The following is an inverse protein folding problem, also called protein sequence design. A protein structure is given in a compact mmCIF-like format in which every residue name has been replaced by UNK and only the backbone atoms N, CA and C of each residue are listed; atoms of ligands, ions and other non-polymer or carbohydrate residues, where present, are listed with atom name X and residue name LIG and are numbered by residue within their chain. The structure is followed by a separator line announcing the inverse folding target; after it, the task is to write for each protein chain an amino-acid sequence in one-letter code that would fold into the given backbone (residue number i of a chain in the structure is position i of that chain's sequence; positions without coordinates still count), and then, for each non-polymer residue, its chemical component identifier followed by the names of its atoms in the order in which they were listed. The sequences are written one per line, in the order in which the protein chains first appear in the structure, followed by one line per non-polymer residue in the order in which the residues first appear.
data_IF_228561932169
#
_entry.id   IF_228561932169
#
_cell.length_a   1.000
_cell.length_b   1.000
_cell.length_c   1.000
_cell.angle_alpha   90.00
_cell.angle_beta   90.00
_cell.angle_gamma   90.00
#
_symmetry.space_group_name_H-M   'P 1'
#
loop_
_entity.id
_entity.type
_entity.pdbx_description
1 polymer ?
#
# COMPACT_ATOMS: atom_id res chain seq x y z
N UNK A 1 50.31 45.98 -27.43
CA UNK A 1 48.50 45.62 -27.48
C UNK A 1 48.13 45.33 -28.42
N UNK A 2 48.31 44.01 -28.96
CA UNK A 2 47.54 43.77 -29.87
C UNK A 2 46.39 43.60 -29.76
N UNK A 3 45.77 44.02 -31.42
CA UNK A 3 44.01 44.22 -31.47
C UNK A 3 43.47 42.73 -31.60
N UNK A 4 42.37 42.36 -30.60
CA UNK A 4 41.41 41.52 -30.78
C UNK A 4 40.97 40.74 -31.84
N UNK A 5 41.52 39.41 -32.17
CA UNK A 5 41.37 38.39 -33.59
C UNK A 5 40.22 38.35 -33.66
N UNK A 6 39.64 39.25 -34.53
CA UNK A 6 37.86 38.71 -34.83
C UNK A 6 37.92 36.93 -35.50
N UNK A 7 36.76 36.14 -34.65
CA UNK A 7 36.56 34.60 -34.90
C UNK A 7 36.08 34.87 -36.33
N UNK A 8 36.02 33.76 -37.10
CA UNK A 8 35.97 33.84 -38.58
C UNK A 8 34.33 33.49 -38.50
N UNK A 9 33.79 33.50 -37.73
CA UNK A 9 32.10 33.21 -37.53
C UNK A 9 31.30 34.33 -36.38
N UNK A 10 31.21 35.35 -37.25
CA UNK A 10 30.25 36.54 -36.56
C UNK A 10 29.29 36.08 -35.72
N UNK A 11 28.38 35.26 -36.39
CA UNK A 11 27.22 34.16 -35.44
C UNK A 11 27.06 33.69 -34.17
N UNK A 12 28.42 32.90 -34.40
CA UNK A 12 29.28 32.21 -33.05
C UNK A 12 29.25 32.94 -31.67
N UNK A 13 29.89 34.58 -32.46
CA UNK A 13 30.63 35.21 -31.38
C UNK A 13 29.19 36.35 -30.88
N UNK A 14 28.06 36.38 -31.73
CA UNK A 14 26.90 37.05 -31.22
C UNK A 14 26.12 36.01 -30.07
N UNK A 15 26.38 34.70 -30.55
CA UNK A 15 25.32 33.52 -29.38
C UNK A 15 26.00 33.54 -28.44
N UNK A 16 27.59 33.70 -28.04
CA UNK A 16 28.17 33.59 -27.43
C UNK A 16 28.83 34.86 -26.10
N UNK A 17 28.41 35.75 -26.66
CA UNK A 17 28.57 37.14 -26.13
C UNK A 17 27.59 37.28 -24.74
N UNK A 18 26.78 36.74 -25.32
CA UNK A 18 25.55 36.28 -23.81
C UNK A 18 26.22 35.76 -22.65
N UNK A 19 27.38 34.80 -22.99
CA UNK A 19 27.80 33.55 -22.13
C UNK A 19 29.33 34.25 -21.56
N UNK A 20 29.92 34.77 -22.52
CA UNK A 20 31.23 35.71 -22.52
C UNK A 20 31.23 37.07 -21.66
N UNK A 21 31.20 36.88 -20.50
CA UNK A 21 31.49 37.87 -19.26
C UNK A 21 33.02 38.48 -19.98
N UNK A 22 32.83 39.88 -19.29
CA UNK A 22 34.01 40.77 -20.05
C UNK A 22 35.19 40.18 -19.07
N UNK A 23 36.25 40.18 -19.30
CA UNK A 23 37.92 40.30 -18.24
C UNK A 23 36.99 40.53 -16.34
N UNK A 24 36.70 42.14 -16.93
CA UNK A 24 36.24 43.21 -15.61
C UNK A 24 35.01 42.63 -14.81
N UNK A 25 33.89 41.75 -15.56
CA UNK A 25 32.71 41.68 -14.82
C UNK A 25 33.34 40.20 -14.01
N UNK A 26 34.05 39.72 -14.87
CA UNK A 26 34.42 38.17 -14.30
C UNK A 26 34.92 38.37 -12.83
N UNK A 27 36.13 39.39 -13.09
CA UNK A 27 36.78 39.43 -11.76
C UNK A 27 36.14 40.84 -10.69
N UNK A 28 35.30 41.44 -11.16
CA UNK A 28 33.97 41.68 -10.11
C UNK A 28 32.98 40.49 -9.20
N UNK A 29 32.71 39.66 -10.29
CA UNK A 29 32.32 39.08 -9.71
C UNK A 29 33.10 37.79 -8.72
N UNK A 30 34.09 37.79 -8.77
CA UNK A 30 35.22 36.81 -7.98
C UNK A 30 35.57 37.60 -6.66
N UNK A 31 35.55 39.18 -6.70
CA UNK A 31 35.39 40.30 -5.37
C UNK A 31 34.29 39.92 -4.93
N UNK A 32 33.04 39.31 -5.50
CA UNK A 32 32.10 40.30 -5.06
C UNK A 32 31.66 38.51 -4.40
N UNK A 33 31.61 37.27 -4.82
CA UNK A 33 32.07 36.11 -4.26
C UNK A 33 32.81 35.96 -3.31
N UNK A 34 33.83 36.27 -3.32
CA UNK A 34 35.26 36.30 -2.17
C UNK A 34 34.57 37.08 -0.92
N UNK A 35 33.99 38.25 -1.09
CA UNK A 35 33.60 39.03 0.04
C UNK A 35 32.51 38.50 1.02
N UNK A 36 31.60 37.54 0.20
CA UNK A 36 30.47 36.95 1.10
C UNK A 36 30.33 36.29 2.03
N UNK A 37 31.72 35.23 2.02
CA UNK A 37 32.07 34.60 3.14
C UNK A 37 33.08 35.32 4.40
N UNK A 38 33.60 36.66 4.37
CA UNK A 38 34.19 37.41 4.84
C UNK A 38 33.42 38.37 5.67
N UNK A 39 32.07 38.89 5.20
CA UNK A 39 31.34 39.55 5.88
C UNK A 39 30.66 38.40 6.70
N UNK A 40 30.32 37.32 6.99
CA UNK A 40 29.42 36.20 7.39
C UNK A 40 30.11 36.07 9.21
N UNK A 41 31.83 35.79 8.93
CA UNK A 41 32.49 35.49 9.86
C UNK A 41 32.85 36.63 11.01
N UNK A 42 32.55 38.20 10.61
CA UNK A 42 32.82 39.23 11.61
C UNK A 42 31.59 39.60 12.64
N UNK A 43 30.50 38.49 12.85
CA UNK A 43 29.08 39.33 13.09
C UNK A 43 28.86 37.90 14.14
N UNK A 44 29.87 37.06 14.53
CA UNK A 44 29.05 35.58 15.02
C UNK A 44 29.33 35.57 16.74
N UNK A 45 29.78 37.03 17.48
CA UNK A 45 30.13 36.78 18.92
C UNK A 45 29.49 37.16 19.82
N UNK A 46 27.62 37.37 19.01
CA UNK A 46 26.94 37.41 20.26
C UNK A 46 25.95 37.23 20.26
N UNK A 47 25.60 35.80 20.86
CA UNK A 47 24.50 34.99 21.08
C UNK A 47 24.31 33.52 20.90
N UNK A 48 23.74 32.83 21.56
CA UNK A 48 23.97 31.46 21.52
C UNK A 48 23.15 30.81 20.90
N UNK A 49 22.29 30.94 19.64
CA UNK A 49 21.26 30.02 18.96
C UNK A 49 21.72 29.83 17.48
N UNK A 50 21.17 28.80 17.14
CA UNK A 50 21.47 28.89 15.41
C UNK A 50 20.50 29.07 15.12
N UNK A 51 21.06 30.74 14.58
CA UNK A 51 20.17 31.36 13.66
C UNK A 51 21.18 31.56 12.17
N UNK A 52 22.18 30.54 12.10
CA UNK A 52 23.50 30.64 10.99
C UNK A 52 22.06 30.54 9.05
N UNK A 53 21.33 30.00 9.39
CA UNK A 53 20.82 29.73 8.02
C UNK A 53 19.47 30.27 8.17
N UNK A 54 19.16 31.36 8.47
CA UNK A 54 18.31 32.29 8.03
C UNK A 54 18.53 33.16 8.12
N UNK A 55 19.82 33.45 8.20
CA UNK A 55 20.42 35.25 7.74
C UNK A 55 20.92 35.23 6.69
N UNK A 56 21.35 34.04 5.73
CA UNK A 56 21.92 33.72 4.48
C UNK A 56 21.41 34.17 3.65
N UNK A 57 19.82 33.90 3.51
CA UNK A 57 18.97 33.78 2.83
C UNK A 57 17.96 34.77 2.99
N UNK A 58 18.08 36.22 3.38
CA UNK A 58 17.64 37.64 3.20
C UNK A 58 18.38 38.28 2.35
N UNK A 59 18.74 37.64 1.04
CA UNK A 59 18.92 38.59 0.25
C UNK A 59 17.37 39.49 0.11
N UNK A 60 18.00 41.41 0.80
CA UNK A 60 17.12 42.14 0.48
C UNK A 60 16.04 42.55 -0.85
N UNK A 61 14.99 42.43 -1.04
CA UNK A 61 14.01 42.90 -1.80
C UNK A 61 15.14 44.28 -2.08
N UNK A 62 15.63 44.87 -3.37
CA UNK A 62 15.35 45.70 -4.02
C UNK A 62 14.28 46.46 -4.45
N UNK A 63 13.38 46.77 -3.02
CA UNK A 63 12.19 47.93 -3.06
C UNK A 63 13.00 49.42 -3.69
N UNK A 64 13.35 49.52 -4.77
CA UNK A 64 13.64 50.47 -5.57
C UNK A 64 13.70 50.42 -6.93
N UNK A 65 12.82 51.07 -7.76
CA UNK A 65 12.41 50.95 -9.11
C UNK A 65 13.99 51.42 -9.91
N UNK A 66 14.77 50.69 -10.69
CA UNK A 66 15.41 51.49 -11.90
C UNK A 66 14.75 51.27 -13.15
N UNK A 67 14.16 52.46 -13.34
CA UNK A 67 14.14 52.16 -15.43
C UNK A 67 15.41 51.81 -16.07
N UNK A 68 15.31 50.55 -16.56
CA UNK A 68 15.69 50.21 -17.72
C UNK A 68 16.29 48.94 -18.12
N UNK A 69 16.04 48.85 -19.48
CA UNK A 69 15.95 48.01 -20.10
C UNK A 69 17.76 46.76 -19.64
N UNK A 70 17.45 45.88 -19.29
CA UNK A 70 18.35 44.37 -19.87
C UNK A 70 17.58 43.21 -18.79
N UNK A 71 18.15 42.09 -19.85
CA UNK A 71 17.36 40.77 -19.26
C UNK A 71 17.47 40.36 -17.83
N UNK A 72 16.23 39.82 -17.26
CA UNK A 72 16.02 39.47 -16.16
C UNK A 72 16.43 37.93 -15.51
N UNK A 73 17.01 37.83 -15.10
CA UNK A 73 17.81 36.96 -14.31
C UNK A 73 16.42 35.72 -13.65
N UNK A 74 15.71 35.46 -14.57
CA UNK A 74 15.06 34.23 -14.10
C UNK A 74 15.29 33.27 -13.52
N UNK A 75 15.70 33.03 -12.35
CA UNK A 75 15.82 31.25 -11.76
C UNK A 75 14.88 30.68 -12.80
N UNK A 76 15.02 29.54 -12.78
CA UNK A 76 13.80 28.77 -13.26
C UNK A 76 12.84 28.91 -12.51
N UNK A 77 11.57 29.41 -12.12
CA UNK A 77 10.35 29.45 -11.64
C UNK A 77 10.06 28.18 -11.05
N UNK A 78 10.47 27.10 -11.58
CA UNK A 78 10.07 25.67 -10.81
C UNK A 78 10.67 25.29 -9.55
N UNK A 79 12.24 26.10 -9.78
CA UNK A 79 13.49 26.19 -8.53
C UNK A 79 13.06 26.94 -7.52
N UNK A 80 12.25 28.28 -7.64
CA UNK A 80 11.73 28.87 -6.81
C UNK A 80 10.74 28.54 -5.49
N UNK A 81 9.78 27.79 -6.92
CA UNK A 81 7.97 27.06 -5.87
C UNK A 81 8.93 25.69 -4.78
N UNK A 82 9.57 25.35 -5.79
CA UNK A 82 10.34 24.28 -5.02
C UNK A 82 10.93 24.31 -3.66
N UNK A 83 11.55 25.47 -3.61
CA UNK A 83 12.35 26.69 -2.18
C UNK A 83 11.13 26.37 -1.61
N UNK A 84 10.20 27.61 -1.89
CA UNK A 84 8.86 27.49 -1.16
C UNK A 84 8.03 26.72 -0.52
N UNK A 85 7.62 25.71 -1.34
CA UNK A 85 7.30 24.10 -1.15
C UNK A 85 7.74 23.59 0.28
N UNK A 86 9.76 23.77 0.20
CA UNK A 86 10.30 23.49 1.47
C UNK A 86 10.40 23.88 2.51
N UNK A 87 10.34 25.59 2.34
CA UNK A 87 10.03 26.53 3.49
C UNK A 87 8.65 26.24 4.70
N UNK A 88 7.84 26.22 3.45
CA UNK A 88 6.44 25.98 3.90
C UNK A 88 6.31 24.71 4.86
N UNK A 89 7.57 23.17 4.65
CA UNK A 89 7.72 21.89 5.10
C UNK A 89 7.82 22.42 6.58
N UNK A 90 8.70 23.09 6.30
CA UNK A 90 9.90 23.13 7.15
C UNK A 90 8.82 23.98 8.88
N UNK A 91 8.25 25.11 8.31
CA UNK A 91 7.57 25.54 8.94
C UNK A 91 6.44 24.74 9.64
N UNK A 92 5.56 23.67 8.66
CA UNK A 92 4.72 22.93 9.07
C UNK A 92 5.12 22.31 10.20
N UNK A 93 6.15 21.13 9.81
CA UNK A 93 7.22 20.44 11.18
C UNK A 93 7.39 21.34 11.89
N UNK A 94 7.75 22.37 12.22
CA UNK A 94 7.86 22.85 13.45
C UNK A 94 6.92 23.00 14.32
N UNK A 95 5.80 24.14 13.59
CA UNK A 95 4.15 23.98 13.92
C UNK A 95 3.99 22.84 14.55
N UNK A 96 4.02 21.39 13.94
CA UNK A 96 3.73 20.00 14.63
C UNK A 96 4.44 19.89 15.70
N UNK A 97 5.99 19.79 15.81
CA UNK A 97 6.80 19.75 17.19
C UNK A 97 6.55 20.67 17.95
N UNK A 98 5.87 21.54 17.86
CA UNK A 98 5.17 22.51 18.70
C UNK A 98 4.62 22.15 19.64
N UNK A 99 3.46 21.56 18.80
CA UNK A 99 1.68 21.17 19.05
C UNK A 99 2.00 19.45 20.01
N UNK A 100 3.04 19.05 19.39
CA UNK A 100 3.91 17.37 19.90
C UNK A 100 4.65 18.15 21.51
N UNK A 101 5.31 18.40 21.96
CA UNK A 101 5.51 19.15 23.07
C UNK A 101 4.79 19.88 23.89
N UNK A 102 3.33 20.58 23.34
CA UNK A 102 2.39 20.52 24.52
C UNK A 102 1.62 19.43 24.62
N UNK A 103 1.18 18.59 23.70
CA UNK A 103 0.33 17.78 24.13
C UNK A 103 1.18 17.01 25.29
N UNK A 104 2.64 16.68 24.91
CA UNK A 104 3.82 15.32 25.87
C UNK A 104 3.16 15.98 27.45
N UNK A 105 3.21 17.71 27.25
CA UNK A 105 2.97 18.55 28.67
C UNK A 105 2.15 18.60 29.11
N UNK A 106 0.72 18.52 28.30
CA UNK A 106 -0.41 18.07 28.55
C UNK A 106 -0.50 16.53 29.51
N UNK A 107 -0.13 15.76 29.13
CA UNK A 107 0.24 14.45 29.63
C UNK A 107 0.47 14.21 30.70
N UNK A 108 1.74 14.82 30.85
CA UNK A 108 2.88 14.90 32.21
C UNK A 108 2.10 15.80 33.20
N UNK A 109 1.31 16.53 32.96
CA UNK A 109 0.59 17.29 33.97
C UNK A 109 -0.58 16.04 34.36
N UNK A 110 -1.71 15.45 33.46
CA UNK A 110 -2.32 14.39 33.66
C UNK A 110 -2.12 13.39 34.53
N UNK A 111 -0.44 12.56 33.92
CA UNK A 111 -0.14 11.67 35.27
C UNK A 111 0.26 12.56 36.64
N UNK A 112 0.99 13.81 36.43
CA UNK A 112 0.77 14.38 38.06
C UNK A 112 -0.18 14.61 38.84
N UNK A 113 -1.37 14.97 38.02
CA UNK A 113 -2.73 15.16 38.85
C UNK A 113 -3.60 14.09 39.04
N UNK A 114 -3.71 12.61 38.42
CA UNK A 114 -4.40 11.83 38.50
C UNK A 114 -3.47 10.92 39.71
N UNK A 115 -2.39 11.61 40.11
CA UNK A 115 -1.67 10.45 41.70
C UNK A 115 -1.74 11.56 42.75
N UNK A 116 -2.94 11.81 43.37
CA UNK A 116 -3.45 12.28 44.44
C UNK A 116 -2.96 11.38 45.72
N UNK A 117 -1.87 11.20 46.36
CA UNK A 117 -1.59 10.80 47.10
C UNK A 117 -2.20 9.12 48.13
N UNK A 118 -1.69 8.18 47.67
CA UNK A 118 -2.14 6.60 48.08
C UNK A 118 -0.97 5.92 48.38
N UNK A 119 -0.12 5.53 49.27
CA UNK A 119 0.87 4.87 49.60
C UNK A 119 0.53 3.30 49.45
N UNK A 120 0.90 3.20 48.02
CA UNK A 120 0.61 1.49 47.83
C UNK A 120 2.05 1.21 46.47
N UNK A 121 2.91 1.87 47.22
CA UNK A 121 4.61 1.67 46.18
C UNK A 121 5.07 0.25 46.13
N UNK A 122 4.42 -0.90 46.69
CA UNK A 122 4.72 -2.13 46.73
C UNK A 122 4.18 -3.08 45.86
N UNK A 123 2.82 -2.91 45.25
CA UNK A 123 2.22 -3.65 44.01
C UNK A 123 2.23 -3.35 42.81
N UNK A 124 2.72 -1.82 42.55
CA UNK A 124 2.65 -1.52 41.35
C UNK A 124 3.91 -1.45 40.53
N UNK A 125 5.28 -1.26 41.41
CA UNK A 125 6.67 -1.34 40.99
C UNK A 125 6.83 -2.50 40.54
N UNK A 126 5.88 -3.90 40.70
CA UNK A 126 6.11 -5.18 40.26
C UNK A 126 5.58 -5.28 39.28
N UNK A 127 4.24 -4.20 38.86
CA UNK A 127 3.44 -4.76 37.75
C UNK A 127 4.09 -3.86 36.57
N UNK A 128 4.91 -2.78 37.62
CA UNK A 128 5.42 -1.84 36.32
C UNK A 128 6.66 -2.17 35.50
N UNK A 129 7.37 -3.09 36.29
CA UNK A 129 8.51 -4.22 36.00
C UNK A 129 8.37 -4.80 34.82
N UNK A 130 6.55 -5.77 35.58
CA UNK A 130 6.36 -6.86 34.31
C UNK A 130 6.15 -5.69 32.92
N UNK A 131 5.37 -4.49 33.10
CA UNK A 131 5.27 -3.83 31.85
C UNK A 131 6.47 -3.30 31.10
N UNK A 132 7.50 -3.18 31.69
CA UNK A 132 8.76 -2.91 31.05
C UNK A 132 9.43 -4.04 30.25
N UNK A 133 9.27 -4.98 31.34
CA UNK A 133 9.87 -6.46 30.72
C UNK A 133 9.38 -6.99 29.33
N UNK A 134 7.65 -6.32 29.23
CA UNK A 134 7.01 -6.78 28.32
C UNK A 134 6.82 -5.47 26.84
N UNK A 135 7.18 -4.36 27.40
CA UNK A 135 7.65 -3.09 26.75
C UNK A 135 8.79 -3.63 25.41
N UNK A 136 9.98 -3.90 26.66
CA UNK A 136 11.08 -4.42 25.75
C UNK A 136 11.25 -5.59 25.58
N UNK A 137 10.22 -6.47 25.36
CA UNK A 137 10.30 -7.62 24.60
C UNK A 137 9.15 -7.21 23.24
N UNK A 138 8.78 -6.11 23.46
CA UNK A 138 7.25 -5.69 22.06
C UNK A 138 8.81 -5.32 21.37
N UNK A 139 9.85 -3.82 21.75
CA UNK A 139 10.74 -3.17 21.36
C UNK A 139 11.86 -4.10 20.60
N UNK A 140 12.18 -5.06 21.20
CA UNK A 140 12.55 -6.70 20.78
C UNK A 140 12.38 -7.14 19.47
N UNK A 141 11.04 -7.63 19.77
CA UNK A 141 9.81 -8.31 18.63
C UNK A 141 10.24 -7.40 17.23
N UNK A 142 9.99 -5.91 17.55
CA UNK A 142 9.85 -4.69 16.50
C UNK A 142 11.33 -4.68 15.88
N UNK A 143 12.36 -4.99 16.61
CA UNK A 143 14.02 -4.45 16.01
C UNK A 143 13.83 -6.16 15.40
N UNK A 144 13.24 -7.10 15.85
CA UNK A 144 13.59 -8.38 14.71
C UNK A 144 13.08 -8.31 13.87
N UNK A 145 11.68 -7.66 13.72
CA UNK A 145 11.27 -7.78 12.76
C UNK A 145 11.92 -6.55 11.82
N UNK A 146 11.88 -5.27 12.34
CA UNK A 146 13.11 -4.41 11.32
C UNK A 146 13.95 -5.25 10.38
N UNK A 147 15.00 -5.88 11.12
CA UNK A 147 15.90 -6.75 10.70
C UNK A 147 15.56 -7.87 9.49
N UNK A 148 14.25 -8.56 9.76
CA UNK A 148 13.87 -9.99 8.80
C UNK A 148 13.42 -9.07 7.48
N UNK A 149 12.87 -7.98 7.78
CA UNK A 149 12.44 -6.85 6.61
C UNK A 149 13.68 -6.47 5.97
N UNK A 150 14.82 -6.41 6.55
CA UNK A 150 16.59 -6.17 6.05
C UNK A 150 16.89 -7.32 4.86
N UNK A 151 16.80 -8.22 5.84
CA UNK A 151 16.86 -9.86 5.49
C UNK A 151 16.16 -10.43 4.32
N UNK A 152 14.91 -10.03 4.10
CA UNK A 152 14.14 -9.67 3.32
C UNK A 152 14.49 -9.52 1.85
N UNK A 153 13.89 -8.16 2.54
CA UNK A 153 14.97 -7.41 1.22
C UNK A 153 16.59 -7.84 0.80
N UNK A 154 17.28 -8.17 1.67
CA UNK A 154 18.25 -8.93 0.76
C UNK A 154 18.50 -9.93 0.01
N UNK A 155 17.45 -10.95 0.52
CA UNK A 155 17.41 -12.17 0.12
C UNK A 155 16.16 -11.81 -1.74
N UNK A 156 15.82 -10.55 -1.17
CA UNK A 156 14.83 -10.42 -2.39
C UNK A 156 16.11 -9.88 -3.64
N UNK A 157 16.91 -8.81 -3.24
CA UNK A 157 17.86 -8.33 -3.94
C UNK A 157 18.39 -9.65 -4.91
N UNK A 158 19.17 -10.21 -3.55
CA UNK A 158 20.05 -11.72 -3.63
C UNK A 158 19.41 -12.54 -5.01
N UNK A 159 17.93 -12.83 -5.02
CA UNK A 159 17.29 -13.91 -5.62
C UNK A 159 16.88 -12.85 -6.70
N UNK A 160 16.76 -11.65 -6.92
CA UNK A 160 16.75 -10.80 -8.04
C UNK A 160 17.88 -10.55 -8.59
N UNK A 161 18.94 -11.13 -8.22
CA UNK A 161 20.23 -11.08 -9.55
C UNK A 161 19.72 -11.97 -10.46
N UNK A 162 19.63 -10.95 -11.74
CA UNK A 162 19.17 -11.95 -12.82
C UNK A 162 20.71 -12.59 -13.65
N UNK A 163 20.37 -13.91 -13.85
CA UNK A 163 20.75 -14.70 -14.15
C UNK A 163 21.82 -13.86 -15.66
N UNK A 164 22.67 -13.91 -15.76
CA UNK A 164 23.67 -13.53 -16.84
C UNK A 164 22.74 -12.36 -17.95
N UNK A 165 23.39 -11.22 -17.44
CA UNK A 165 23.02 -10.33 -18.37
C UNK A 165 24.40 -8.62 -18.51
N UNK A 166 25.19 -9.02 -18.96
CA UNK A 166 26.56 -8.72 -19.10
C UNK A 166 26.80 -6.95 -19.15
N UNK A 167 25.46 -6.46 -18.90
CA UNK A 167 24.77 -4.95 -19.08
C UNK A 167 25.03 -4.32 -17.72
N UNK A 168 25.87 -3.84 -16.66
CA UNK A 168 25.54 -3.34 -16.01
C UNK A 168 24.64 -1.98 -15.56
N UNK A 169 24.06 -1.90 -14.63
CA UNK A 169 22.75 -1.15 -14.14
C UNK A 169 22.96 0.12 -14.93
N UNK A 170 24.62 0.82 -15.16
CA UNK A 170 25.00 2.15 -15.96
C UNK A 170 24.22 2.32 -17.11
N UNK A 171 24.07 0.93 -18.03
CA UNK A 171 23.54 0.82 -19.27
C UNK A 171 22.60 1.57 -19.19
N UNK A 172 21.40 0.66 -18.28
CA UNK A 172 20.00 0.54 -17.84
C UNK A 172 19.67 2.62 -17.66
N UNK A 173 20.55 3.04 -16.72
CA UNK A 173 20.04 4.21 -16.87
C UNK A 173 21.10 5.33 -17.73
N UNK A 174 22.13 4.61 -18.71
CA UNK A 174 22.22 5.56 -19.93
C UNK A 174 21.14 5.70 -21.03
N UNK A 175 20.16 4.57 -20.89
CA UNK A 175 18.81 4.44 -21.88
C UNK A 175 18.07 4.75 -20.88
N UNK A 176 17.75 5.50 -20.12
CA UNK A 176 16.63 6.48 -19.30
C UNK A 176 16.85 7.20 -19.13
N UNK A 177 18.28 7.68 -19.07
CA UNK A 177 18.34 9.15 -18.72
C UNK A 177 19.52 9.92 -20.21
N UNK A 178 19.64 9.42 -21.13
CA UNK A 178 20.53 9.62 -21.87
C UNK A 178 21.93 9.92 -21.93
N UNK A 179 23.23 9.39 -22.90
CA UNK A 179 24.77 10.58 -22.48
C UNK A 179 24.88 10.92 -22.18
N UNK A 180 25.54 11.87 -20.94
CA UNK A 180 25.97 12.95 -21.14
C UNK A 180 26.91 13.40 -22.09
N UNK A 181 27.08 14.69 -22.22
CA UNK A 181 28.24 14.94 -23.81
C UNK A 181 29.71 14.86 -22.82
N UNK A 182 30.18 14.36 -23.56
CA UNK A 182 31.84 13.48 -23.04
C UNK A 182 32.70 14.98 -22.82
N UNK A 183 33.04 14.88 -21.88
CA UNK A 183 33.87 16.42 -21.37
C UNK A 183 35.40 15.82 -22.18
N UNK A 184 36.00 16.79 -22.35
CA UNK A 184 37.42 17.26 -22.77
C UNK A 184 38.31 16.42 -21.50
N UNK A 185 38.96 15.68 -22.25
CA UNK A 185 39.49 14.50 -22.08
C UNK A 185 41.02 14.94 -21.12
N UNK A 186 41.08 15.86 -20.39
CA UNK A 186 42.32 17.02 -20.44
C UNK A 186 42.82 16.91 -18.46
N UNK A 187 41.56 16.37 -17.46
CA UNK A 187 41.88 16.24 -15.86
C UNK A 187 41.75 14.96 -14.78
N UNK A 188 41.60 14.35 -15.36
CA UNK A 188 42.13 12.99 -14.74
C UNK A 188 42.79 12.16 -14.85
N UNK A 189 43.97 11.63 -14.37
CA UNK A 189 44.92 11.17 -14.65
C UNK A 189 44.84 9.44 -15.09
N UNK A 190 45.82 8.92 -15.88
CA UNK A 190 46.00 7.49 -16.58
C UNK A 190 45.09 6.78 -15.79
N UNK A 191 44.44 5.71 -16.03
CA UNK A 191 44.32 4.15 -15.82
C UNK A 191 45.99 3.54 -15.57
N UNK A 192 45.74 3.24 -13.94
CA UNK A 192 47.17 3.04 -13.94
C UNK A 192 46.98 1.25 -13.92
N UNK A 193 47.67 0.48 -14.32
CA UNK A 193 47.72 -0.92 -14.90
C UNK A 193 46.86 -1.85 -13.69
N UNK A 194 46.31 -3.11 -14.34
CA UNK A 194 45.58 -4.25 -13.30
C UNK A 194 46.56 -4.86 -12.51
N UNK A 195 46.67 -4.18 -11.63
CA UNK A 195 47.58 -4.39 -10.18
C UNK A 195 46.91 -4.22 -9.02
N UNK A 196 46.10 -3.21 -9.25
CA UNK A 196 45.21 -3.10 -8.32
C UNK A 196 44.11 -4.05 -7.18
N UNK A 197 43.97 -5.06 -8.48
CA UNK A 197 42.45 -6.22 -7.74
C UNK A 197 43.54 -6.90 -6.57
N UNK A 198 45.00 -7.15 -6.93
CA UNK A 198 45.30 -7.82 -5.78
C UNK A 198 45.52 -7.25 -4.33
N UNK A 199 45.81 -6.02 -4.40
CA UNK A 199 45.86 -5.07 -2.94
C UNK A 199 44.46 -4.83 -2.63
N UNK A 200 43.16 -4.61 -3.48
CA UNK A 200 41.86 -4.71 -2.57
C UNK A 200 41.52 -6.16 -3.02
N UNK A 201 42.09 -6.96 -3.02
CA UNK A 201 41.65 -8.40 -2.29
C UNK A 201 42.40 -8.45 -0.73
N UNK A 202 43.90 -8.31 -1.33
CA UNK A 202 44.40 -8.36 0.30
C UNK A 202 43.61 -7.29 1.15
N UNK A 203 43.05 -6.19 0.85
CA UNK A 203 42.18 -5.40 1.63
C UNK A 203 41.56 -6.23 2.30
N UNK A 204 40.74 -6.40 1.52
CA UNK A 204 39.35 -7.31 1.89
C UNK A 204 39.46 -9.07 2.63
N UNK A 205 40.83 -9.30 2.31
CA UNK A 205 41.06 -10.83 3.30
C UNK A 205 40.95 -9.93 4.53
N UNK A 206 42.13 -9.12 4.74
CA UNK A 206 42.27 -8.09 6.01
C UNK A 206 40.75 -7.72 6.60
N UNK A 207 39.94 -7.25 6.19
CA UNK A 207 38.80 -6.87 6.87
C UNK A 207 38.16 -8.02 7.92
N UNK A 208 37.77 -8.86 5.99
CA UNK A 208 37.28 -10.05 6.84
C UNK A 208 37.58 -10.61 7.93
N UNK A 209 38.88 -10.74 8.25
CA UNK A 209 39.80 -11.45 8.92
C UNK A 209 40.35 -10.73 10.58
N UNK A 210 39.86 -9.41 10.73
CA UNK A 210 39.35 -8.13 11.41
C UNK A 210 38.29 -8.53 11.84
N UNK A 211 37.22 -8.81 10.98
CA UNK A 211 35.87 -8.88 11.25
C UNK A 211 35.57 -9.99 11.90
N UNK A 212 36.58 -11.43 11.54
CA UNK A 212 36.27 -12.95 12.05
C UNK A 212 36.68 -12.55 13.50
N UNK A 213 37.85 -11.77 13.95
CA UNK A 213 38.47 -11.71 15.07
C UNK A 213 37.30 -11.04 16.03
N UNK A 214 36.99 -9.87 15.20
CA UNK A 214 36.09 -8.71 16.32
C UNK A 214 34.55 -9.95 16.68
N UNK A 215 34.45 -11.02 15.99
CA UNK A 215 33.29 -11.69 16.22
C UNK A 215 33.70 -12.67 17.42
N UNK A 216 34.65 -13.47 17.18
CA UNK A 216 34.99 -14.18 17.89
C UNK A 216 35.89 -13.73 19.34
N UNK A 217 35.82 -12.20 19.45
CA UNK A 217 35.80 -11.52 20.42
C UNK A 217 34.25 -11.40 21.66
N UNK A 218 33.92 -11.08 20.36
CA UNK A 218 32.44 -11.09 20.79
C UNK A 218 31.57 -12.26 21.76
N UNK A 219 32.24 -13.14 20.83
CA UNK A 219 31.54 -14.48 21.19
C UNK A 219 32.38 -15.03 22.22
N UNK A 220 33.65 -15.02 22.66
CA UNK A 220 34.10 -14.93 23.80
C UNK A 220 33.83 -14.20 24.94
N UNK A 221 33.61 -13.01 24.87
CA UNK A 221 33.02 -12.10 25.82
C UNK A 221 31.47 -12.57 26.49
N UNK A 222 31.23 -13.02 25.63
CA UNK A 222 29.63 -13.72 25.74
C UNK A 222 29.51 -14.74 26.79
N UNK A 223 30.35 -16.12 26.06
CA UNK A 223 30.72 -17.25 27.02
C UNK A 223 31.61 -16.41 28.07
N UNK A 224 32.31 -15.41 28.55
CA UNK A 224 32.73 -14.96 29.99
C UNK A 224 32.05 -14.43 30.77
N UNK A 225 31.14 -13.78 30.14
CA UNK A 225 30.01 -12.96 30.71
C UNK A 225 28.72 -13.98 30.99
N UNK A 226 28.70 -14.99 30.64
CA UNK A 226 27.69 -16.16 30.83
C UNK A 226 28.65 -17.28 32.02
N UNK A 227 30.32 -17.06 32.20
CA UNK A 227 31.18 -18.06 32.78
C UNK A 227 31.13 -17.20 33.84
N UNK A 228 31.39 -15.99 33.93
CA UNK A 228 31.38 -14.54 35.52
C UNK A 228 29.94 -14.92 36.04
N UNK A 229 29.33 -15.42 36.04
CA UNK A 229 27.54 -15.49 36.48
C UNK A 229 27.51 -16.74 37.44
N UNK A 230 28.79 -17.28 37.67
CA UNK A 230 28.44 -18.46 38.26
C UNK A 230 28.65 -18.42 40.14
N UNK A 231 27.23 -17.81 40.12
CA UNK A 231 26.73 -18.07 41.11
C UNK A 231 25.48 -18.35 41.21
N UNK A 232 24.96 -18.60 40.14
CA UNK A 232 23.36 -19.68 39.44
C UNK A 232 23.31 -20.79 39.56
N UNK A 233 23.85 -21.93 39.81
CA UNK A 233 23.38 -23.32 39.64
C UNK A 233 22.26 -23.29 39.31
N UNK A 234 20.99 -22.39 40.01
CA UNK A 234 20.11 -22.76 39.63
C UNK A 234 19.52 -22.49 38.24
N UNK A 235 20.03 -21.31 37.78
CA UNK A 235 19.77 -21.01 36.15
C UNK A 235 20.30 -21.84 35.26
N UNK A 236 21.14 -22.15 35.66
CA UNK A 236 21.95 -23.41 34.53
C UNK A 236 20.78 -24.54 34.97
N UNK A 237 20.92 -24.95 35.61
CA UNK A 237 19.43 -26.18 35.75
C UNK A 237 18.54 -26.11 35.18
N UNK A 238 17.48 -25.01 35.87
CA UNK A 238 16.24 -24.49 34.94
C UNK A 238 16.09 -24.11 33.67
N UNK A 239 17.62 -23.34 33.13
CA UNK A 239 17.57 -23.54 31.12
C UNK A 239 17.52 -24.85 30.61
N UNK A 240 18.54 -25.72 31.64
CA UNK A 240 18.55 -26.67 30.97
C UNK A 240 17.53 -27.66 31.48
N UNK A 241 16.97 -28.13 31.83
CA UNK A 241 15.00 -28.12 32.35
C UNK A 241 14.27 -27.87 31.58
N UNK A 242 14.22 -26.81 31.07
CA UNK A 242 13.59 -26.12 29.90
C UNK A 242 13.93 -26.49 28.72
N UNK A 243 15.21 -26.62 28.09
CA UNK A 243 15.46 -27.05 26.89
C UNK A 243 15.14 -28.26 27.09
N UNK A 244 15.44 -29.47 28.02
CA UNK A 244 14.97 -31.07 28.01
C UNK A 244 13.61 -30.78 28.14
N UNK A 245 12.62 -29.92 28.89
CA UNK A 245 11.24 -29.99 28.33
C UNK A 245 11.04 -29.54 26.52
N UNK A 246 11.57 -28.51 26.25
CA UNK A 246 11.14 -28.29 25.01
C UNK A 246 11.45 -29.36 23.91
N UNK A 247 12.61 -29.72 24.29
CA UNK A 247 12.84 -31.11 23.34
C UNK A 247 11.68 -31.89 23.75
N UNK A 248 11.70 -32.67 24.74
CA UNK A 248 10.43 -33.92 24.69
C UNK A 248 9.40 -33.44 24.15
N UNK A 249 8.99 -31.85 24.20
CA UNK A 249 7.84 -31.27 23.35
C UNK A 249 7.35 -31.89 21.74
N UNK A 250 8.66 -31.28 21.57
CA UNK A 250 8.97 -31.29 19.92
C UNK A 250 9.35 -32.72 19.10
N UNK A 251 9.82 -33.70 20.04
CA UNK A 251 9.93 -34.94 20.17
C UNK A 251 8.09 -35.43 20.06
N UNK A 252 7.67 -35.09 21.21
CA UNK A 252 6.34 -35.31 21.24
C UNK A 252 5.16 -34.92 20.11
N UNK A 253 5.56 -33.97 19.50
CA UNK A 253 4.88 -33.13 18.60
C UNK A 253 5.49 -34.55 17.26
N UNK A 254 6.48 -34.82 16.87
CA UNK A 254 7.40 -35.27 15.73
C UNK A 254 6.71 -36.52 15.96
N UNK A 255 6.17 -37.35 17.28
CA UNK A 255 5.37 -38.80 17.20
C UNK A 255 4.12 -38.61 16.90
N UNK A 256 3.52 -37.18 17.28
CA UNK A 256 2.09 -37.11 17.22
C UNK A 256 1.79 -36.59 15.31
N UNK A 257 2.04 -35.80 14.84
CA UNK A 257 2.87 -35.80 13.65
C UNK A 257 2.48 -36.97 13.00
N UNK A 258 3.63 -37.66 13.04
CA UNK A 258 3.90 -39.11 12.66
C UNK A 258 2.95 -39.57 12.58
N UNK A 259 2.50 -39.93 13.47
CA UNK A 259 1.15 -40.89 13.85
C UNK A 259 -0.51 -40.45 12.43
N UNK A 260 -0.60 -38.73 12.87
CA UNK A 260 -1.18 -38.48 11.88
C UNK A 260 -0.75 -38.28 10.16
N UNK A 261 0.35 -38.51 9.83
CA UNK A 261 1.10 -38.73 8.66
C UNK A 261 0.34 -40.48 8.29
N UNK A 262 0.40 -41.47 9.15
CA UNK A 262 0.29 -42.59 8.99
C UNK A 262 -1.48 -42.62 9.06
N UNK A 263 -2.57 -41.92 9.73
CA UNK A 263 -3.84 -42.03 9.20
C UNK A 263 -4.31 -41.34 8.22
N UNK A 264 -3.38 -40.51 6.88
CA UNK A 264 -3.94 -39.67 6.20
C UNK A 264 -3.51 -40.59 4.64
N UNK A 265 -2.84 -41.67 4.56
CA UNK A 265 -2.35 -42.28 3.40
C UNK A 265 -4.16 -42.90 3.06
N UNK A 266 -5.28 -43.26 4.03
CA UNK A 266 -6.03 -43.30 3.27
C UNK A 266 -7.38 -42.16 2.47
N UNK A 267 -6.99 -41.13 2.82
CA UNK A 267 -7.64 -39.69 1.95
C UNK A 267 -6.68 -39.27 1.11
N UNK A 268 -5.86 -40.12 0.20
CA UNK A 268 -4.95 -39.60 -1.24
C UNK A 268 -5.91 -40.21 -2.15
N UNK A 269 -6.94 -40.21 -2.40
CA UNK A 269 -8.02 -39.93 -3.56
C UNK A 269 -9.42 -38.85 -3.66
N UNK A 270 -8.73 -37.67 -3.44
CA UNK A 270 -9.63 -36.46 -3.89
C UNK A 270 -8.80 -35.24 -4.65
N UNK A 271 -8.83 -35.71 -5.78
CA UNK A 271 -7.96 -34.33 -6.62
C UNK A 271 -8.59 -32.80 -6.52
N UNK A 272 -8.09 -31.71 -6.05
CA UNK A 272 -8.09 -30.26 -6.08
C UNK A 272 -8.73 -29.63 -7.46
N UNK A 273 -9.74 -29.34 -7.63
CA UNK A 273 -10.43 -28.58 -7.98
C UNK A 273 -11.12 -27.28 -7.68
N UNK A 274 -10.30 -26.26 -7.80
CA UNK A 274 -10.75 -25.38 -7.04
C UNK A 274 -12.19 -24.81 -6.72
N UNK A 275 -11.92 -24.60 -5.24
CA UNK A 275 -13.10 -24.29 -4.39
C UNK A 275 -12.86 -22.53 -4.67
N UNK A 276 -13.80 -22.28 -5.30
CA UNK A 276 -14.17 -20.69 -5.85
C UNK A 276 -14.87 -19.97 -4.69
N UNK A 277 -14.47 -18.61 -4.13
CA UNK A 277 -14.34 -17.81 -2.91
C UNK A 277 -15.42 -17.24 -3.22
N UNK A 278 -16.32 -17.52 -2.63
CA UNK A 278 -17.73 -16.47 -2.19
C UNK A 278 -18.19 -16.29 -1.00
N UNK A 279 -18.22 -15.06 -0.37
CA UNK A 279 -19.23 -14.79 1.04
C UNK A 279 -19.69 -15.16 1.04
N UNK A 280 -19.82 -16.07 2.54
CA UNK A 280 -21.43 -17.17 3.30
C UNK A 280 -21.72 -15.69 3.90
N UNK A 281 -22.78 -15.08 3.76
CA UNK A 281 -23.73 -14.54 4.48
C UNK A 281 -24.17 -15.15 5.64
N UNK A 282 -24.53 -15.27 6.56
CA UNK A 282 -24.99 -15.31 8.09
C UNK A 282 -25.87 -16.00 7.84
N UNK A 283 -26.34 -17.38 9.19
CA UNK A 283 -27.22 -17.28 9.75
C UNK A 283 -27.54 -18.72 10.24
N UNK A 284 -27.35 -19.14 11.53
CA UNK A 284 -27.91 -20.65 12.09
C UNK A 284 -28.94 -21.30 11.37
N UNK A 285 -28.52 -22.67 11.69
CA UNK A 285 -29.71 -23.82 11.94
C UNK A 285 -30.13 -24.52 10.97
N UNK A 286 -29.60 -25.81 10.55
CA UNK A 286 -30.06 -26.73 10.20
C UNK A 286 -30.34 -26.68 8.37
N UNK A 287 -30.44 -25.79 8.19
CA UNK A 287 -31.01 -25.68 6.64
C UNK A 287 -30.06 -25.48 5.71
N UNK A 288 -28.65 -25.62 5.64
CA UNK A 288 -28.24 -25.60 4.43
C UNK A 288 -28.38 -27.20 3.38
N UNK A 289 -28.79 -28.11 3.71
CA UNK A 289 -29.67 -28.80 3.40
C UNK A 289 -30.96 -28.87 2.39
N UNK A 290 -31.72 -28.35 3.00
CA UNK A 290 -32.62 -28.42 2.29
C UNK A 290 -33.21 -27.20 1.09
N UNK A 291 -31.88 -26.54 1.72
CA UNK A 291 -31.97 -24.76 0.73
C UNK A 291 -30.94 -25.50 -0.69
N UNK A 292 -29.96 -26.65 -0.31
CA UNK A 292 -28.98 -27.12 -1.65
C UNK A 292 -30.48 -27.88 -2.57
N UNK A 293 -31.11 -28.92 -1.49
CA UNK A 293 -32.06 -29.57 -2.21
C UNK A 293 -33.16 -28.85 -3.10
N UNK A 294 -33.40 -28.15 -2.60
CA UNK A 294 -34.29 -26.52 -3.17
C UNK A 294 -33.44 -25.84 -4.33
N UNK A 295 -32.42 -25.26 -4.35
CA UNK A 295 -31.74 -25.07 -5.30
C UNK A 295 -31.39 -26.38 -6.46
N UNK A 296 -31.04 -27.29 -5.97
CA UNK A 296 -30.88 -27.84 -7.21
C UNK A 296 -32.25 -29.21 -7.49
N UNK A 297 -33.94 -28.91 -6.97
CA UNK A 297 -34.54 -29.08 -7.96
C UNK A 297 -35.41 -27.79 -8.78
N UNK A 298 -34.68 -26.66 -8.24
CA UNK A 298 -35.00 -25.47 -9.40
C UNK A 298 -33.96 -25.93 -10.44
N UNK A 299 -32.74 -26.22 -10.32
CA UNK A 299 -31.76 -26.35 -11.31
C UNK A 299 -32.39 -27.53 -12.44
N UNK A 300 -33.02 -28.50 -11.78
CA UNK A 300 -33.34 -29.86 -12.31
C UNK A 300 -34.72 -29.80 -13.20
N UNK A 301 -35.61 -28.54 -12.54
CA UNK A 301 -36.42 -28.21 -13.30
C UNK A 301 -36.60 -26.50 -14.42
N UNK A 302 -35.82 -26.03 -14.56
CA UNK A 302 -35.17 -25.18 -15.78
C UNK A 302 -34.37 -25.89 -16.49
N UNK A 303 -33.84 -27.38 -16.27
CA UNK A 303 -33.03 -27.56 -17.63
C UNK A 303 -34.09 -28.79 -18.06
N UNK A 304 -34.54 -29.58 -17.29
CA UNK A 304 -35.88 -30.27 -17.92
C UNK A 304 -36.75 -28.96 -19.01
N UNK A 305 -37.25 -27.82 -18.32
CA UNK A 305 -38.01 -27.11 -19.38
C UNK A 305 -36.88 -26.52 -20.35
N UNK A 306 -36.22 -26.06 -20.15
CA UNK A 306 -34.82 -25.94 -21.33
C UNK A 306 -34.62 -27.24 -22.16
N UNK A 307 -34.43 -28.76 -21.99
CA UNK A 307 -34.68 -29.78 -22.33
C UNK A 307 -35.93 -29.74 -23.55
N UNK A 308 -37.46 -29.68 -23.14
CA UNK A 308 -38.85 -29.67 -23.77
C UNK A 308 -38.53 -28.81 -24.56
N UNK A 309 -38.20 -27.19 -24.67
CA UNK A 309 -38.14 -26.35 -25.28
C UNK A 309 -37.21 -27.24 -26.54
N UNK A 310 -36.53 -27.43 -26.32
CA UNK A 310 -35.39 -27.73 -27.14
C UNK A 310 -36.18 -29.12 -28.24
N UNK A 311 -36.71 -29.88 -27.60
CA UNK A 311 -37.79 -31.03 -28.04
C UNK A 311 -38.77 -30.74 -28.63
N UNK A 312 -38.83 -29.52 -27.94
CA UNK A 312 -40.59 -29.02 -29.06
C UNK A 312 -40.14 -28.54 -30.42
N UNK A 313 -38.56 -27.69 -30.62
CA UNK A 313 -38.24 -26.89 -31.49
C UNK A 313 -37.45 -28.21 -32.91
N UNK A 314 -37.16 -29.43 -31.93
CA UNK A 314 -36.58 -30.60 -33.14
C UNK A 314 -38.19 -31.22 -33.49
N UNK A 315 -39.17 -31.33 -32.93
CA UNK A 315 -40.10 -32.06 -33.45
C UNK A 315 -40.86 -31.19 -34.28
N UNK A 316 -40.89 -29.37 -34.36
CA UNK A 316 -41.16 -28.67 -35.20
C UNK A 316 -40.57 -28.74 -36.43
N UNK A 317 -38.80 -28.87 -36.41
CA UNK A 317 -37.91 -28.73 -37.43
C UNK A 317 -38.19 -30.22 -38.50
N UNK A 318 -38.53 -31.37 -37.89
CA UNK A 318 -38.91 -32.94 -38.11
C UNK A 318 -40.30 -32.72 -38.63
N UNK A 319 -41.16 -31.76 -38.15
CA UNK A 319 -42.70 -32.37 -38.70
C UNK A 319 -42.69 -30.96 -40.13
N UNK A 320 -41.59 -30.23 -40.18
CA UNK A 320 -41.27 -29.33 -41.17
C UNK A 320 -40.74 -30.38 -42.75
N UNK A 321 -39.31 -30.91 -42.14
CA UNK A 321 -38.80 -31.93 -42.97
C UNK A 321 -39.28 -33.01 -43.55
N UNK A 322 -40.62 -33.98 -42.65
CA UNK A 322 -41.56 -34.98 -42.78
C UNK A 322 -42.68 -34.44 -43.71
N UNK A 323 -42.83 -33.14 -43.87
CA UNK A 323 -43.96 -32.72 -44.89
C UNK A 323 -43.28 -32.90 -46.08
N UNK A 324 -42.20 -32.30 -46.18
CA UNK A 324 -41.67 -32.52 -47.69
C UNK A 324 -41.30 -33.65 -48.27
N UNK A 325 -41.18 -34.53 -47.29
CA UNK A 325 -40.86 -35.61 -48.13
C UNK A 325 -41.78 -37.11 -47.97
N UNK A 326 -43.06 -36.94 -47.38
CA UNK A 326 -44.27 -37.83 -48.36
C UNK A 326 -44.64 -37.48 -49.25
N UNK A 327 -44.27 -37.77 -50.51
CA UNK A 327 -44.95 -38.05 -51.88
C UNK A 327 -44.16 -38.02 -53.27
N UNK A 328 -43.72 -38.55 -53.88
CA UNK A 328 -42.94 -38.68 -55.29
C UNK A 328 -44.22 -39.64 -56.01
N UNK A 329 -45.58 -38.75 -56.07
CA UNK A 329 -46.17 -39.10 -57.59
C UNK A 329 -46.81 -37.55 -58.18
N UNK A 330 -46.13 -37.43 -59.45
CA UNK A 330 -46.73 -36.30 -60.36
C UNK A 330 -47.80 -36.38 -61.23
N UNK A 331 -48.92 -35.45 -61.33
CA UNK A 331 -48.52 -35.05 -62.16
C UNK A 331 -49.09 -33.11 -61.98
N UNK A 332 -48.24 -32.47 -62.85
CA UNK A 332 -48.82 -30.83 -63.29
C UNK A 332 -50.14 -30.16 -63.07
N UNK A 333 -50.08 -29.69 -62.18
CA UNK A 333 -50.68 -28.46 -61.41
C UNK A 333 -49.91 -27.10 -61.35
N UNK A 334 -49.85 -25.91 -62.34
CA UNK A 334 -49.34 -24.81 -62.64
C UNK A 334 -49.30 -23.89 -61.22
N UNK A 335 -48.13 -23.82 -60.24
CA UNK A 335 -47.62 -22.31 -59.53
C UNK A 335 -49.01 -22.16 -59.27
N UNK A 336 -49.10 -22.36 -57.93
CA UNK A 336 -49.15 -21.77 -56.52
C UNK A 336 -49.22 -22.41 -55.07
N UNK A 337 -48.43 -22.22 -54.69
CA UNK A 337 -47.93 -20.61 -53.77
C UNK A 337 -46.10 -20.93 -53.31
N UNK A 338 -45.26 -20.21 -54.50
CA UNK A 338 -44.06 -20.04 -53.70
C UNK A 338 -43.91 -18.60 -53.23
N UNK A 339 -45.24 -17.92 -52.86
CA UNK A 339 -45.54 -16.86 -52.24
C UNK A 339 -45.15 -16.60 -50.81
N UNK A 340 -45.60 -17.18 -49.82
CA UNK A 340 -45.90 -17.19 -48.94
C UNK A 340 -44.37 -17.92 -48.25
N UNK A 341 -43.05 -18.17 -48.78
CA UNK A 341 -41.60 -18.41 -48.24
C UNK A 341 -40.76 -17.11 -48.33
N UNK A 342 -41.12 -16.49 -49.51
CA UNK A 342 -41.00 -15.38 -50.26
C UNK A 342 -41.48 -14.17 -49.16
N UNK A 343 -42.81 -14.41 -48.66
CA UNK A 343 -43.32 -13.55 -47.82
C UNK A 343 -42.41 -13.27 -46.51
N UNK A 344 -42.17 -15.08 -45.62
CA UNK A 344 -41.31 -15.08 -44.56
C UNK A 344 -39.75 -14.67 -44.86
N UNK A 345 -39.51 -14.83 -45.76
CA UNK A 345 -37.80 -13.99 -46.15
C UNK A 345 -37.88 -12.62 -46.37
N UNK A 346 -39.16 -12.32 -46.89
CA UNK A 346 -38.93 -10.66 -46.89
C UNK A 346 -39.61 -9.79 -45.45
N UNK A 347 -40.24 -10.37 -44.36
CA UNK A 347 -40.35 -10.14 -43.18
C UNK A 347 -39.30 -10.41 -42.21
N UNK A 348 -38.67 -11.66 -42.47
CA UNK A 348 -37.37 -11.49 -41.85
C UNK A 348 -36.53 -10.64 -42.32
N UNK A 349 -35.93 -10.18 -43.54
CA UNK A 349 -35.42 -9.39 -44.09
C UNK A 349 -35.61 -7.72 -43.30
N UNK A 350 -37.12 -7.64 -43.14
CA UNK A 350 -37.15 -6.19 -42.79
C UNK A 350 -37.03 -5.95 -41.01
N UNK A 351 -36.98 -7.27 -40.38
CA UNK A 351 -36.27 -7.11 -38.78
C UNK A 351 -34.91 -7.64 -38.03
N UNK A 352 -34.05 -7.50 -39.90
CA UNK A 352 -32.72 -8.13 -39.52
C UNK A 352 -32.16 -6.70 -38.83
N UNK A 353 -32.14 -5.60 -39.05
CA UNK A 353 -31.72 -4.13 -38.64
C UNK A 353 -31.79 -4.77 -37.03
N UNK A 354 -32.69 -4.72 -36.83
CA UNK A 354 -33.19 -4.67 -35.56
C UNK A 354 -32.02 -5.75 -34.68
N UNK A 355 -32.41 -6.78 -35.51
CA UNK A 355 -30.99 -8.15 -34.42
C UNK A 355 -29.95 -7.61 -34.91
N UNK A 356 -29.44 -6.64 -35.63
CA UNK A 356 -28.03 -6.56 -35.58
C UNK A 356 -27.92 -5.54 -34.71
N UNK A 357 -28.48 -4.42 -34.20
CA UNK A 357 -28.54 -3.74 -33.29
C UNK A 357 -28.58 -4.16 -32.24
N UNK A 358 -29.67 -5.55 -31.78
CA UNK A 358 -29.46 -5.94 -30.75
C UNK A 358 -28.40 -6.93 -30.21
N UNK A 359 -27.69 -7.42 -31.35
CA UNK A 359 -26.27 -8.29 -31.66
C UNK A 359 -25.17 -7.03 -30.72
N UNK A 360 -25.33 -6.16 -31.39
CA UNK A 360 -23.95 -4.99 -30.97
C UNK A 360 -24.43 -3.76 -29.81
N UNK A 361 -25.98 -4.03 -29.27
CA UNK A 361 -26.02 -4.07 -27.80
C UNK A 361 -25.49 -5.18 -26.99
N UNK A 362 -25.79 -6.15 -27.43
CA UNK A 362 -25.16 -7.21 -26.23
C UNK A 362 -23.91 -7.39 -26.44
N UNK A 363 -23.40 -7.28 -27.47
CA UNK A 363 -21.53 -7.43 -27.49
C UNK A 363 -21.19 -5.99 -26.81
N UNK A 364 -22.08 -4.83 -27.38
CA UNK A 364 -21.22 -3.56 -26.15
C UNK A 364 -21.78 -3.55 -24.70
N UNK A 365 -22.62 -4.10 -24.33
CA UNK A 365 -23.14 -5.07 -22.62
C UNK A 365 -22.27 -6.16 -21.85
N UNK A 366 -21.42 -7.13 -22.98
CA UNK A 366 -20.53 -8.14 -22.97
C UNK A 366 -19.83 -7.35 -22.66
N UNK A 367 -18.78 -6.61 -23.34
CA UNK A 367 -17.53 -5.64 -23.30
C UNK A 367 -17.82 -4.99 -22.05
N UNK A 368 -18.89 -4.10 -21.64
CA UNK A 368 -18.78 -3.08 -20.42
C UNK A 368 -19.02 -3.88 -19.29
N UNK A 369 -19.63 -5.50 -19.27
CA UNK A 369 -19.31 -5.88 -17.81
C UNK A 369 -17.93 -6.46 -17.54
N UNK A 370 -17.30 -7.07 -18.75
CA UNK A 370 -15.64 -7.68 -18.75
C UNK A 370 -15.17 -6.21 -18.29
N UNK A 371 -14.96 -5.42 -18.36
CA UNK A 371 -14.08 -4.07 -18.32
C UNK A 371 -15.01 -4.15 -17.00
N UNK A 372 -15.62 -3.94 -16.47
CA UNK A 372 -16.05 -3.31 -14.53
C UNK A 372 -15.95 -4.75 -13.89
N UNK A 373 -15.38 -6.05 -14.44
CA UNK A 373 -15.19 -6.96 -13.79
C UNK A 373 -13.87 -6.95 -13.71
N UNK A 374 -12.72 -6.68 -14.80
CA UNK A 374 -11.45 -6.39 -14.83
C UNK A 374 -10.75 -4.99 -13.39
N UNK A 375 -12.07 -3.96 -13.73
CA UNK A 375 -11.89 -3.05 -12.60
C UNK A 375 -11.77 -2.97 -11.72
N UNK A 376 -12.90 -4.30 -11.32
CA UNK A 376 -13.18 -4.54 -9.64
C UNK A 376 -11.97 -5.06 -9.17
N UNK A 377 -11.58 -6.05 -10.14
CA UNK A 377 -10.63 -6.94 -9.85
C UNK A 377 -9.65 -6.01 -9.29
N UNK A 378 -9.02 -5.21 -10.30
CA UNK A 378 -8.25 -4.47 -9.99
C UNK A 378 -7.93 -3.42 -9.05
N UNK A 379 -9.33 -3.15 -8.57
CA UNK A 379 -9.61 -2.35 -7.04
C UNK A 379 -9.83 -3.14 -6.05
N UNK A 380 -9.72 -4.18 -6.47
CA UNK A 380 -9.69 -5.40 -4.93
C UNK A 380 -8.85 -5.87 -4.67
N UNK A 381 -7.35 -6.05 -5.62
CA UNK A 381 -5.94 -5.91 -5.50
C UNK A 381 -5.34 -5.04 -5.16
N UNK A 382 -5.97 -3.99 -5.54
CA UNK A 382 -5.19 -2.78 -4.85
C UNK A 382 -5.35 -2.41 -3.29
N UNK A 383 -6.49 -2.68 -2.92
CA UNK A 383 -6.79 -2.39 -1.85
C UNK A 383 -6.30 -3.94 -0.58
N UNK A 384 -6.56 -5.03 -1.44
CA UNK A 384 -5.45 -6.03 -0.70
C UNK A 384 -4.74 -5.64 -0.42
N UNK A 385 -3.51 -5.14 -1.51
CA UNK A 385 -2.18 -4.25 -1.17
C UNK A 385 -2.68 -3.03 -0.06
N UNK A 386 -3.11 -2.33 -0.32
CA UNK A 386 -3.23 -1.24 0.95
C UNK A 386 -3.35 -1.54 2.26
N UNK A 387 -4.51 -2.74 1.80
CA UNK A 387 -4.60 -3.07 4.01
C UNK A 387 -3.12 -3.74 4.23
N UNK A 388 -2.56 -4.77 3.33
CA UNK A 388 -0.86 -5.18 3.73
C UNK A 388 0.11 -4.23 3.96
N UNK A 389 -0.34 -3.21 3.15
CA UNK A 389 0.55 -1.74 3.75
C UNK A 389 0.15 -1.41 4.79
N UNK A 390 -0.68 -1.47 5.58
CA UNK A 390 -1.40 -0.72 6.52
C UNK A 390 -1.02 -1.40 7.59
N UNK A 391 -1.30 -3.22 6.98
CA UNK A 391 -0.53 -4.08 8.30
C UNK A 391 0.94 -4.05 8.30
N UNK A 392 1.61 -3.44 7.94
CA UNK A 392 2.74 -3.68 7.81
C UNK A 392 3.38 -2.19 8.35
N UNK A 393 2.86 -1.30 8.04
CA UNK A 393 2.85 0.31 8.94
C UNK A 393 2.12 0.28 10.33
N UNK A 394 1.17 -0.07 10.19
CA UNK A 394 0.33 -0.56 11.48
C UNK A 394 1.48 -1.40 12.84
N UNK A 395 2.52 -0.73 13.13
CA UNK A 395 3.23 -1.99 13.85
C UNK A 395 2.19 -1.72 15.49
N UNK A 396 1.17 -1.53 15.60
CA UNK A 396 -0.01 -1.55 16.83
C UNK A 396 -0.40 -3.28 16.54
N UNK A 397 -0.41 -4.07 15.42
CA UNK A 397 -1.57 -4.82 15.27
C UNK A 397 -0.15 -6.18 15.11
N UNK A 398 -0.17 -6.53 16.50
CA UNK A 398 0.36 -8.24 16.57
C UNK A 398 0.11 -9.27 15.55
N UNK A 399 1.20 -9.68 14.89
CA UNK A 399 1.73 -10.63 13.80
C UNK A 399 0.81 -12.21 13.78
N UNK A 400 0.41 -11.99 14.60
CA UNK A 400 -1.03 -13.27 14.65
C UNK A 400 -2.47 -13.05 13.87
N UNK A 401 -2.47 -11.79 13.87
CA UNK A 401 -3.79 -11.26 13.48
C UNK A 401 -3.70 -12.21 11.82
N UNK A 402 -3.60 -13.26 11.77
CA UNK A 402 -3.74 -14.26 10.47
C UNK A 402 -5.53 -14.58 10.31
N UNK A 403 -6.35 -14.58 11.51
CA UNK A 403 -7.69 -14.46 11.42
C UNK A 403 -7.68 -13.06 10.95
N UNK A 404 -8.23 -12.61 9.59
CA UNK A 404 -8.88 -11.89 8.87
C UNK A 404 -10.75 -11.98 9.44
N UNK A 405 -10.94 -13.13 9.67
CA UNK A 405 -11.82 -13.63 10.35
C UNK A 405 -12.35 -13.14 11.76
N UNK A 406 -11.30 -12.74 12.59
CA UNK A 406 -11.52 -12.87 13.52
C UNK A 406 -11.97 -11.33 13.81
N UNK A 407 -11.39 -9.92 12.94
CA UNK A 407 -11.50 -8.75 13.04
C UNK A 407 -12.62 -8.43 11.74
N UNK A 408 -13.18 -9.32 10.86
CA UNK A 408 -14.84 -9.55 10.11
C UNK A 408 -15.69 -9.50 11.55
N UNK A 409 -15.33 -10.45 12.02
CA UNK A 409 -16.44 -10.35 13.12
C UNK A 409 -16.39 -9.98 14.30
N UNK A 410 -15.41 -9.16 14.57
CA UNK A 410 -15.47 -8.29 15.49
C UNK A 410 -16.17 -6.66 15.12
N UNK A 411 -15.87 -6.27 13.72
CA UNK A 411 -16.45 -5.14 12.91
C UNK A 411 -17.76 -5.32 12.87
N UNK A 412 -17.73 -6.84 12.75
CA UNK A 412 -19.95 -6.96 12.66
C UNK A 412 -20.42 -7.02 13.70
N UNK A 413 -19.48 -7.40 14.76
CA UNK A 413 -19.91 -7.39 16.35
C UNK A 413 -20.45 -5.64 16.61
N UNK A 414 -19.23 -4.87 16.33
CA UNK A 414 -19.19 -3.47 16.52
C UNK A 414 -20.41 -2.88 15.84
N UNK A 415 -20.84 -3.50 14.45
CA UNK A 415 -21.22 -2.62 13.47
C UNK A 415 -22.90 -3.17 14.12
N UNK A 416 -23.17 -4.18 15.00
CA UNK A 416 -24.57 -4.69 15.13
C UNK A 416 -24.77 -4.01 16.85
N UNK A 417 -23.77 -3.63 17.62
CA UNK A 417 -23.91 -3.54 19.07
C UNK A 417 -24.49 -1.12 18.38
N UNK A 418 -23.43 -0.92 17.73
CA UNK A 418 -24.09 0.39 17.13
C UNK A 418 -25.12 0.53 16.94
N UNK A 419 -25.85 -0.51 15.83
CA UNK A 419 -27.08 -0.47 15.37
C UNK A 419 -28.37 -0.33 16.42
N UNK A 420 -27.96 -1.73 17.20
CA UNK A 420 -29.19 -1.74 18.54
C UNK A 420 -28.92 -0.49 19.58
N UNK A 421 -27.94 -0.02 20.14
CA UNK A 421 -27.27 1.53 20.44
C UNK A 421 -28.39 2.61 19.73
N UNK A 422 -28.35 2.65 18.56
CA UNK A 422 -29.25 3.98 17.92
C UNK A 422 -30.22 3.35 17.33
N UNK A 423 -30.95 2.26 17.86
CA UNK A 423 -32.50 1.67 17.86
C UNK A 423 -32.74 1.62 18.97
N UNK A 424 -31.84 1.80 20.15
CA UNK A 424 -32.50 1.82 21.94
C UNK A 424 -32.60 3.54 21.93
N UNK A 425 -31.75 4.64 21.19
CA UNK A 425 -31.68 5.70 21.49
C UNK A 425 -32.66 6.42 20.79
N UNK A 426 -33.06 6.04 19.37
CA UNK A 426 -34.73 6.19 18.48
C UNK A 426 -35.57 5.97 19.65
N UNK A 427 -35.58 4.72 19.97
CA UNK A 427 -36.99 4.19 20.87
C UNK A 427 -37.50 4.79 22.32
N UNK A 428 -35.80 5.47 22.41
CA UNK A 428 -36.49 6.23 23.83
C UNK A 428 -36.49 7.66 23.17
N UNK A 429 -36.08 8.25 22.08
CA UNK A 429 -36.74 9.54 21.60
C UNK A 429 -38.25 9.20 21.80
N UNK A 430 -38.48 8.33 20.61
CA UNK A 430 -40.01 7.79 20.46
C UNK A 430 -40.86 7.98 21.58
N UNK A 431 -40.45 7.35 22.44
CA UNK A 431 -41.22 7.47 24.01
C UNK A 431 -41.72 8.65 24.87
N UNK A 432 -40.31 9.86 24.30
CA UNK A 432 -40.43 11.37 25.02
C UNK A 432 -40.85 11.90 24.15
N UNK A 433 -41.56 11.76 22.63
CA UNK A 433 -42.39 12.77 21.89
C UNK A 433 -43.59 12.19 22.46
N UNK A 434 -43.66 10.70 22.80
CA UNK A 434 -45.08 10.12 22.97
C UNK A 434 -45.95 11.08 24.35
N UNK A 435 -44.50 11.26 25.06
CA UNK A 435 -44.90 11.75 26.76
C UNK A 435 -45.41 13.59 26.26
N UNK A 436 -44.70 13.76 25.56
CA UNK A 436 -44.46 15.36 24.85
C UNK A 436 -46.11 15.96 24.71
N UNK A 437 -46.77 14.69 23.67
CA UNK A 437 -47.58 15.25 22.97
C UNK A 437 -48.93 14.56 23.56
N UNK A 438 -48.61 13.58 24.26
CA UNK A 438 -49.85 13.16 25.93
C UNK A 438 -50.11 14.65 26.33
N UNK A 439 -48.69 15.04 26.81
CA UNK A 439 -49.03 16.57 27.81
C UNK A 439 -49.35 17.55 27.19
N UNK A 440 -49.31 17.79 25.93
CA UNK A 440 -50.25 18.99 24.62
C UNK A 440 -51.27 18.59 24.61
N UNK A 441 -51.28 17.42 23.96
CA UNK A 441 -53.28 16.89 24.19
C UNK A 441 -54.15 17.00 25.58
N UNK A 442 -53.47 16.74 26.77
CA UNK A 442 -54.04 17.92 27.97
C UNK A 442 -53.86 18.94 28.57
N UNK A 443 -52.73 19.54 27.66
CA UNK A 443 -53.12 21.21 27.51
C UNK A 443 -54.19 21.63 26.82
N UNK A 444 -54.18 20.63 25.58
CA UNK A 444 -55.33 21.48 24.45
C UNK A 444 -56.29 20.96 24.89
N UNK A 445 -57.16 19.79 25.67
CA UNK A 445 -58.26 19.55 26.40
C UNK A 445 -58.46 20.95 27.95
N UNK A 446 -57.34 21.15 28.39
CA UNK A 446 -57.84 21.62 29.55
C UNK A 446 -57.96 23.54 29.01
N UNK A 447 -57.35 24.09 28.04
CA UNK A 447 -57.34 25.20 27.31
C UNK A 447 -58.81 25.13 26.26
N UNK A 448 -59.69 24.05 26.12
CA UNK A 448 -60.95 23.89 25.48
C UNK A 448 -62.00 23.87 26.39
N UNK A 449 -61.53 23.48 28.02
CA UNK A 449 -62.63 23.46 28.79
C UNK A 449 -62.66 25.31 29.92
N UNK A 450 -61.08 25.20 29.75
CA UNK A 450 -61.38 27.50 29.63
C UNK A 450 -61.85 28.23 28.85
N UNK A 451 -61.81 27.90 27.19
CA UNK A 451 -62.85 28.49 26.70
C UNK A 451 -64.09 28.45 26.67
N UNK A 452 -64.83 27.13 26.89
CA UNK A 452 -65.96 26.65 27.48
C UNK A 452 -66.84 27.27 28.72
N UNK A 453 -66.28 27.66 29.80
CA UNK A 453 -66.98 28.91 30.82
C UNK A 453 -66.30 30.43 30.27
#
# INVERSE_FOLDING_TARGET
MPAPVACPVADVDAVLSEYVNSRQDTLEMRRHIANLPAAGLQNSQSAPFPGHLLRECSLSLPTARPKSSDAARVLPAAAAAARSRYLRALEAKWLANARLRRLQNELDQLRREDCPGTSTENSTSLQDDDLRDYIALLHGSRRCSELQLVLKSLDSLLTSTPVNSHGGFAIRINDSVGTPPDRPAETLGQPSPPHSDQSRLFQLKKEVLEAKLSADRVCANRKACFDGLSDANHGRQQIHALSHAKDEIVTWLETELSKLSETSELLEDASPIKKSRYPALDTNDTLPSEKITGAYAQYVASRSEAIDVHNSLETMLNEYQSATLANPAVPHHPVRDSQDSKELSTRILRHLPFLVQILSSERSLLQQTVYLEARLAAASDALGGSLVKLREESHLLPSNASKHDAWGIAAIRAGDETRDFVREKLNESQQQFRTINSIVDTLSLQNKILAST
#
